data_IF_957394588415
#
_entry.id   IF_957394588415
#
_cell.length_a   1.000
_cell.length_b   1.000
_cell.length_c   1.000
_cell.angle_alpha   90.00
_cell.angle_beta   90.00
_cell.angle_gamma   90.00
#
_symmetry.space_group_name_H-M   'P 1'
#
loop_
_entity.id
_entity.type
_entity.pdbx_description
1 polymer ?
#
# COMPACT_ATOMS: atom_id res chain seq x y z
N UNK A 1 36.27 18.74 -8.55
CA UNK A 1 35.56 17.98 -10.13
C UNK A 1 36.10 16.62 -9.88
N UNK A 2 34.98 15.92 -9.83
CA UNK A 2 35.08 14.50 -10.37
C UNK A 2 35.21 13.36 -8.73
N UNK A 3 33.74 13.15 -8.18
CA UNK A 3 33.42 12.23 -7.42
C UNK A 3 33.02 10.89 -8.18
N UNK A 4 33.94 10.12 -7.67
CA UNK A 4 33.68 8.65 -7.95
C UNK A 4 32.87 7.89 -7.01
N UNK A 5 31.89 6.97 -7.26
CA UNK A 5 30.82 6.34 -6.55
C UNK A 5 31.56 5.25 -6.32
N UNK A 6 31.65 4.21 -5.51
CA UNK A 6 32.01 2.68 -4.94
C UNK A 6 31.89 2.59 -3.49
N UNK A 7 31.00 1.76 -3.48
CA UNK A 7 31.27 0.82 -2.24
C UNK A 7 29.62 1.61 -1.43
N UNK A 8 28.21 1.39 -1.94
CA UNK A 8 27.37 1.32 -0.85
C UNK A 8 26.42 0.11 -1.06
N UNK A 9 27.15 -0.37 -1.54
CA UNK A 9 26.61 -2.06 -1.99
C UNK A 9 27.42 -3.31 -0.54
N UNK A 10 27.84 -2.82 0.19
CA UNK A 10 28.88 -3.91 1.17
C UNK A 10 28.08 -3.78 3.05
N UNK A 11 26.79 -3.06 3.24
CA UNK A 11 26.58 -2.87 4.63
C UNK A 11 24.97 -3.64 4.87
N UNK A 12 24.49 -4.38 3.67
CA UNK A 12 23.17 -4.86 3.98
C UNK A 12 23.25 -6.53 4.51
N UNK A 13 24.96 -6.97 4.10
CA UNK A 13 24.93 -8.68 4.70
C UNK A 13 25.92 -8.72 6.15
N UNK A 14 25.63 -7.64 6.89
CA UNK A 14 26.45 -8.17 8.06
C UNK A 14 25.92 -7.48 9.40
N UNK A 15 24.91 -7.20 9.55
CA UNK A 15 23.96 -7.45 10.63
C UNK A 15 22.64 -7.81 10.98
N UNK A 16 23.19 -9.31 10.66
CA UNK A 16 21.81 -10.75 10.35
C UNK A 16 21.80 -10.79 12.28
N UNK A 17 22.97 -10.18 12.79
CA UNK A 17 22.72 -10.99 14.57
C UNK A 17 22.81 -9.36 15.47
N UNK A 18 21.94 -8.63 15.48
CA UNK A 18 21.68 -7.92 16.46
C UNK A 18 20.05 -7.75 16.67
N UNK A 19 19.26 -8.14 17.37
CA UNK A 19 18.47 -8.21 18.46
C UNK A 19 17.25 -6.76 17.91
N UNK A 20 16.71 -7.37 16.67
CA UNK A 20 15.62 -6.35 16.27
C UNK A 20 14.22 -7.42 17.05
N UNK A 21 14.10 -7.77 17.70
CA UNK A 21 12.46 -8.04 17.62
C UNK A 21 11.17 -7.39 17.47
N UNK A 22 11.15 -6.73 16.74
CA UNK A 22 10.22 -5.43 16.17
C UNK A 22 8.94 -6.65 15.04
N UNK A 23 8.12 -7.53 16.25
CA UNK A 23 7.22 -7.74 15.98
C UNK A 23 6.08 -6.88 15.80
N UNK A 24 5.79 -7.06 14.36
CA UNK A 24 4.33 -6.27 13.77
C UNK A 24 2.92 -6.56 13.99
N UNK A 25 2.56 -5.97 15.25
CA UNK A 25 1.29 -6.10 15.44
C UNK A 25 0.29 -5.58 15.27
N UNK A 26 -1.21 -6.42 14.93
CA UNK A 26 -2.27 -6.18 14.52
C UNK A 26 -3.48 -6.35 15.14
N UNK A 27 -4.63 -5.36 15.79
CA UNK A 27 -5.53 -5.86 16.19
C UNK A 27 -6.54 -6.21 15.15
N UNK A 28 -7.52 -7.09 15.31
CA UNK A 28 -8.74 -7.86 14.84
C UNK A 28 -9.15 -9.20 14.80
N UNK A 29 -9.98 -9.35 14.61
CA UNK A 29 -10.37 -10.93 13.74
C UNK A 29 -10.63 -10.75 12.29
N UNK A 30 -9.64 -11.59 11.34
CA UNK A 30 -9.37 -11.35 10.01
C UNK A 30 -10.13 -12.55 9.14
N UNK A 31 -10.96 -11.72 8.36
CA UNK A 31 -11.58 -12.87 6.78
C UNK A 31 -10.85 -12.46 5.47
N UNK A 32 -10.46 -14.07 5.15
CA UNK A 32 -9.88 -13.03 4.06
C UNK A 32 -11.05 -14.77 2.87
N UNK A 33 -10.90 -14.10 1.97
CA UNK A 33 -11.35 -14.60 0.69
C UNK A 33 -10.69 -15.97 0.36
N UNK A 34 -11.81 -17.09 0.73
CA UNK A 34 -10.86 -18.69 0.50
C UNK A 34 -11.41 -19.53 -0.72
N UNK A 35 -10.92 -19.80 -1.68
CA UNK A 35 -11.70 -21.15 -2.45
C UNK A 35 -11.87 -22.09 -1.52
N UNK A 36 -13.07 -23.08 -1.78
CA UNK A 36 -13.73 -23.78 -1.36
C UNK A 36 -12.83 -25.12 -0.68
N UNK A 37 -11.64 -25.21 -1.02
CA UNK A 37 -10.86 -25.89 -0.65
C UNK A 37 -10.00 -25.93 1.41
N UNK A 38 -9.89 -24.95 1.42
CA UNK A 38 -9.38 -24.74 2.47
C UNK A 38 -10.62 -23.98 3.89
N UNK A 39 -11.72 -24.49 4.13
CA UNK A 39 -12.58 -24.46 4.89
C UNK A 39 -12.23 -25.20 6.54
N UNK A 40 -11.10 -25.72 6.35
CA UNK A 40 -10.94 -26.36 7.26
C UNK A 40 -9.76 -25.84 8.11
N UNK A 41 -9.73 -25.89 9.73
CA UNK A 41 -8.44 -25.56 10.60
C UNK A 41 -8.50 -23.71 10.73
N UNK A 42 -9.06 -23.57 12.23
CA UNK A 42 -8.49 -22.14 12.49
C UNK A 42 -7.28 -21.68 12.42
N UNK A 43 -7.40 -20.23 12.32
CA UNK A 43 -6.44 -19.06 12.84
C UNK A 43 -4.58 -19.32 12.34
N UNK A 44 -4.52 -18.47 11.34
CA UNK A 44 -3.52 -17.48 10.92
C UNK A 44 -3.76 -16.48 9.91
N UNK A 45 -4.69 -15.61 10.33
CA UNK A 45 -4.63 -14.44 9.40
C UNK A 45 -3.97 -13.28 9.16
N UNK A 46 -2.59 -13.11 9.96
CA UNK A 46 -1.67 -12.37 10.07
C UNK A 46 -0.11 -13.57 10.37
N UNK A 47 0.59 -13.34 9.18
CA UNK A 47 2.05 -14.33 8.90
C UNK A 47 3.05 -12.77 8.68
N UNK A 48 3.52 -13.08 9.91
CA UNK A 48 4.51 -11.60 10.15
C UNK A 48 5.64 -11.34 9.19
N UNK A 49 6.29 -12.69 8.83
CA UNK A 49 7.44 -13.04 7.58
C UNK A 49 6.71 -12.82 6.52
N UNK A 50 5.53 -12.29 5.96
CA UNK A 50 5.11 -12.30 4.49
C UNK A 50 4.39 -10.59 4.81
N UNK A 51 4.80 -9.67 5.81
CA UNK A 51 4.77 -7.98 5.88
C UNK A 51 5.65 -7.35 5.47
N UNK A 52 6.12 -7.47 4.22
CA UNK A 52 6.75 -6.31 3.36
C UNK A 52 6.45 -5.05 3.67
N UNK A 53 6.97 -4.07 3.93
CA UNK A 53 7.12 -2.78 3.62
C UNK A 53 7.29 -2.14 2.53
N UNK A 54 6.60 -2.20 1.68
CA UNK A 54 6.83 -1.34 0.29
C UNK A 54 7.13 0.30 -0.18
N UNK A 55 6.62 0.80 0.26
CA UNK A 55 6.64 2.63 0.60
C UNK A 55 6.14 3.18 2.05
N UNK A 56 6.40 4.09 2.17
CA UNK A 56 6.35 5.08 3.03
C UNK A 56 6.03 6.63 2.75
N UNK A 57 5.05 7.09 3.76
CA UNK A 57 4.96 8.53 3.04
C UNK A 57 4.56 9.42 4.85
N UNK A 58 5.29 10.55 4.99
CA UNK A 58 5.22 11.08 6.42
C UNK A 58 3.93 12.85 5.82
N UNK A 59 3.54 12.87 6.83
CA UNK A 59 2.20 13.39 6.27
C UNK A 59 2.09 13.73 7.81
N UNK A 60 2.42 15.49 8.27
CA UNK A 60 1.79 16.25 9.72
C UNK A 60 1.71 15.42 10.87
N UNK A 61 2.98 14.31 11.18
CA UNK A 61 3.31 13.26 12.19
C UNK A 61 2.49 11.96 12.08
N UNK A 62 2.24 11.70 11.09
CA UNK A 62 1.41 10.50 10.65
C UNK A 62 2.53 9.62 9.71
N UNK A 63 3.04 8.99 9.85
CA UNK A 63 3.72 7.55 9.07
C UNK A 63 2.83 6.83 8.14
N UNK A 64 2.21 6.95 6.40
CA UNK A 64 1.68 6.14 6.20
C UNK A 64 2.59 5.35 5.51
N UNK A 65 2.49 3.12 5.98
CA UNK A 65 3.09 2.74 5.39
C UNK A 65 2.26 1.33 4.42
N UNK A 66 3.01 0.97 3.64
CA UNK A 66 1.86 0.10 2.76
C UNK A 66 2.29 -1.40 2.56
N UNK A 67 1.91 -2.43 2.66
CA UNK A 67 2.30 -3.72 2.48
C UNK A 67 1.44 -4.56 0.87
N UNK A 68 2.00 -4.37 0.21
CA UNK A 68 0.97 -5.16 -0.72
C UNK A 68 0.93 -6.35 -0.73
N UNK A 69 -0.41 -6.85 -1.56
CA UNK A 69 -0.23 -8.30 -1.03
C UNK A 69 0.09 -9.58 -2.05
N UNK A 70 1.59 -9.59 -1.54
CA UNK A 70 2.32 -10.73 -2.47
C UNK A 70 2.14 -11.69 -2.15
N UNK A 71 2.03 -12.40 -0.71
CA UNK A 71 1.56 -13.11 0.00
C UNK A 71 0.62 -13.38 0.98
N UNK A 72 0.02 -14.37 1.36
CA UNK A 72 -1.11 -14.39 2.01
C UNK A 72 -0.30 -13.96 3.97
N UNK A 73 -1.44 -13.84 4.41
CA UNK A 73 -1.55 -12.87 6.24
C UNK A 73 -1.37 -11.73 6.17
N UNK A 74 -1.66 -11.31 5.51
CA UNK A 74 -1.20 -9.78 5.17
C UNK A 74 -2.79 -8.71 5.47
N UNK A 75 -3.18 -8.55 6.78
CA UNK A 75 -4.19 -7.68 7.33
C UNK A 75 -4.67 -6.44 6.41
N UNK A 76 -4.05 -5.38 6.36
CA UNK A 76 -4.41 -4.39 5.44
C UNK A 76 -2.93 -3.83 5.05
N UNK A 77 -3.01 -3.68 3.33
CA UNK A 77 -2.91 -3.06 3.09
C UNK A 77 -2.02 -1.78 2.94
N UNK A 78 -2.91 -0.51 3.29
CA UNK A 78 -2.75 0.59 3.54
C UNK A 78 -2.99 0.65 5.38
N UNK A 79 -1.79 1.04 5.90
CA UNK A 79 -1.66 1.34 7.38
C UNK A 79 -0.73 2.87 7.55
N UNK A 80 -0.69 3.22 9.02
CA UNK A 80 -0.04 4.28 9.26
C UNK A 80 0.03 3.96 11.41
N UNK A 81 1.17 4.80 11.24
CA UNK A 81 1.75 5.15 12.83
C UNK A 81 1.30 6.48 13.36
N UNK A 82 0.81 7.02 14.23
CA UNK A 82 0.11 8.32 14.44
C UNK A 82 1.83 8.35 15.51
N UNK A 83 2.68 9.70 14.73
CA UNK A 83 3.92 9.74 15.13
C UNK A 83 4.02 10.48 16.80
N UNK A 84 2.48 11.14 17.45
CA UNK A 84 2.63 12.11 18.09
C UNK A 84 2.17 10.58 19.62
N UNK A 85 1.55 9.85 19.17
CA UNK A 85 1.42 8.39 20.25
C UNK A 85 1.93 7.52 20.02
N UNK A 86 2.30 6.96 19.31
CA UNK A 86 3.63 5.79 19.17
C UNK A 86 4.58 6.39 18.72
N UNK A 87 4.96 7.55 18.24
CA UNK A 87 6.55 7.58 17.92
C UNK A 87 7.71 7.34 19.50
N UNK A 88 7.55 6.92 20.34
CA UNK A 88 8.43 6.94 21.50
C UNK A 88 8.80 5.25 21.59
N UNK A 89 7.86 4.39 20.22
CA UNK A 89 8.03 2.77 20.60
C UNK A 89 8.91 2.21 19.33
N UNK A 90 9.43 1.67 20.15
CA UNK A 90 10.88 1.10 19.08
C UNK A 90 10.10 0.48 17.60
N UNK A 91 8.77 -0.50 18.08
CA UNK A 91 8.38 -1.12 17.04
C UNK A 91 6.60 -0.53 17.40
N UNK A 92 6.09 0.33 16.96
CA UNK A 92 4.87 1.28 17.24
C UNK A 92 3.99 0.04 16.20
N UNK A 93 2.67 -0.05 16.73
CA UNK A 93 1.57 -1.04 15.77
C UNK A 93 1.24 -0.59 15.05
N UNK A 94 1.17 -0.95 13.42
CA UNK A 94 0.17 -0.58 12.58
C UNK A 94 -1.60 0.09 12.78
N UNK A 95 -1.60 0.79 12.10
CA UNK A 95 -3.27 0.84 12.19
C UNK A 95 -3.37 1.25 10.89
N UNK A 96 -4.63 -0.31 10.38
CA UNK A 96 -5.50 0.12 9.08
C UNK A 96 -6.16 1.32 8.67
N UNK A 97 -6.02 1.64 7.67
CA UNK A 97 -6.00 3.08 6.81
C UNK A 97 -6.65 2.95 5.67
N UNK A 98 -7.59 3.97 5.60
CA UNK A 98 -8.99 5.06 6.51
C UNK A 98 -9.27 4.36 7.67
N UNK A 99 -9.44 2.69 7.44
CA UNK A 99 -10.12 1.73 8.65
C UNK A 99 -9.98 0.30 8.32
N UNK A 100 -10.11 -0.79 8.93
CA UNK A 100 -9.54 -2.02 8.86
C UNK A 100 -10.92 -2.41 7.97
N UNK A 101 -12.08 -2.26 7.86
CA UNK A 101 -13.37 -2.83 6.74
C UNK A 101 -12.87 -2.42 5.39
N UNK A 102 -12.73 -1.35 5.41
CA UNK A 102 -11.85 -1.13 3.35
C UNK A 102 -10.40 -1.62 3.37
N UNK A 103 -10.33 -2.04 4.12
CA UNK A 103 -8.90 -2.70 3.94
C UNK A 103 -9.37 -4.76 3.75
N UNK A 104 -10.67 -5.18 4.40
CA UNK A 104 -10.65 -6.13 3.93
C UNK A 104 -10.63 -7.14 2.53
N UNK A 105 -10.55 -7.94 2.09
CA UNK A 105 -10.55 -8.40 0.74
C UNK A 105 -11.94 -9.09 0.62
N UNK A 106 -12.38 -8.34 0.12
CA UNK A 106 -14.01 -8.72 -0.46
C UNK A 106 -14.14 -8.61 -2.43
N UNK A 107 -14.28 -9.32 -3.12
CA UNK A 107 -14.16 -9.16 -4.61
C UNK A 107 -15.37 -7.71 -4.84
N UNK A 108 -14.81 -7.49 -5.65
CA UNK A 108 -15.86 -6.50 -6.42
C UNK A 108 -16.15 -5.51 -5.46
N UNK A 109 -16.13 -5.25 -4.23
CA UNK A 109 -16.50 -4.66 -2.69
C UNK A 109 -16.29 -2.99 -3.52
N UNK A 110 -15.14 -2.77 -3.62
CA UNK A 110 -14.44 -1.65 -3.63
C UNK A 110 -13.63 -1.31 -2.50
N UNK A 111 -13.09 -2.18 -1.82
CA UNK A 111 -12.42 -2.29 -0.81
C UNK A 111 -10.91 -2.42 -1.03
N UNK A 112 -9.83 -2.17 -0.45
CA UNK A 112 -8.54 -2.08 -1.14
C UNK A 112 -8.06 -3.53 -1.38
N UNK A 113 -7.31 -3.48 -2.22
CA UNK A 113 -6.47 -5.13 -2.42
C UNK A 113 -5.46 -5.27 -2.37
N UNK A 114 -4.83 -4.26 -2.83
CA UNK A 114 -3.35 -4.02 -2.99
C UNK A 114 -2.37 -2.85 -3.24
N UNK A 115 -1.96 -1.81 -2.52
CA UNK A 115 -1.43 -0.79 -2.85
C UNK A 115 0.24 -0.74 -2.15
N UNK A 116 0.78 -0.13 -3.15
CA UNK A 116 2.49 -0.34 -3.30
C UNK A 116 3.15 1.22 -2.71
N UNK A 117 2.80 2.24 -3.40
CA UNK A 117 3.23 3.51 -2.66
C UNK A 117 2.25 4.51 -3.20
N UNK A 118 2.29 5.12 -1.94
CA UNK A 118 1.17 6.63 -1.62
C UNK A 118 1.69 7.83 -2.00
N UNK A 119 1.16 8.86 -2.48
CA UNK A 119 1.95 10.56 -2.67
C UNK A 119 0.71 11.40 -1.70
N UNK A 120 1.33 12.26 -1.04
CA UNK A 120 0.15 13.38 -0.92
C UNK A 120 0.84 14.67 -1.87
N UNK A 121 -0.27 15.73 -1.82
CA UNK A 121 -0.09 16.13 -2.51
C UNK A 121 -0.32 18.00 -1.92
N UNK A 122 -0.03 18.98 -2.34
CA UNK A 122 -0.07 20.20 -1.59
C UNK A 122 -1.48 20.40 -0.95
N UNK A 123 -2.63 19.93 -1.14
CA UNK A 123 -4.08 19.86 -0.84
C UNK A 123 -3.99 18.91 0.20
N UNK A 124 -3.10 18.50 0.91
CA UNK A 124 -3.29 17.07 1.93
C UNK A 124 -3.98 16.11 1.32
N UNK A 125 -4.07 15.65 0.49
CA UNK A 125 -4.87 14.55 0.00
C UNK A 125 -3.89 13.75 0.09
N UNK A 126 -4.09 12.48 0.38
CA UNK A 126 -3.49 11.07 0.36
C UNK A 126 -4.35 10.31 -1.04
N UNK A 127 -3.22 10.17 -2.03
CA UNK A 127 -3.33 9.69 -3.13
C UNK A 127 -2.15 7.91 -3.58
N UNK A 128 -3.10 7.20 -4.04
CA UNK A 128 -2.62 5.60 -4.64
C UNK A 128 -3.07 5.24 -5.30
N UNK A 129 -3.26 4.48 -6.15
CA UNK A 129 -3.21 2.73 -6.70
C UNK A 129 -3.60 1.64 -5.76
N UNK A 130 -4.75 1.64 -6.49
CA UNK A 130 -4.88 -0.12 -5.66
C UNK A 130 -4.79 -0.84 -7.31
N UNK A 131 -4.16 -1.75 -6.86
CA UNK A 131 -3.40 -2.38 -8.18
C UNK A 131 -4.71 -3.90 -8.66
N UNK A 132 -6.07 -4.15 -7.33
CA UNK A 132 -7.01 -4.87 -7.70
C UNK A 132 -6.26 -6.24 -7.09
N UNK A 133 -4.95 -6.58 -7.40
CA UNK A 133 -4.49 -7.85 -7.54
C UNK A 133 -3.67 -8.39 -6.76
N UNK A 134 -4.33 -10.10 -5.80
CA UNK A 134 -3.07 -10.53 -5.34
C UNK A 134 -2.20 -10.99 -6.08
N UNK A 135 -1.08 -11.01 -5.51
CA UNK A 135 -0.15 -11.16 -6.15
C UNK A 135 1.39 -12.37 -5.73
N UNK A 136 0.63 -13.33 -5.15
CA UNK A 136 0.83 -14.39 -4.84
C UNK A 136 1.85 -15.01 -5.70
N UNK A 137 3.06 -15.57 -5.58
CA UNK A 137 3.81 -16.58 -6.19
C UNK A 137 2.82 -17.76 -7.02
N UNK A 138 3.41 -17.96 -8.05
CA UNK A 138 2.03 -19.16 -8.68
C UNK A 138 0.76 -19.13 -8.63
N UNK A 139 0.44 -17.87 -8.62
CA UNK A 139 -1.38 -17.93 -8.09
C UNK A 139 -1.83 -16.68 -7.92
N UNK A 140 -1.48 -15.86 -8.76
CA UNK A 140 -2.14 -14.25 -8.88
C UNK A 140 -3.61 -14.36 -9.11
N UNK A 141 -4.42 -13.40 -8.66
CA UNK A 141 -5.47 -13.64 -8.74
C UNK A 141 -5.92 -12.05 -8.75
N UNK A 142 -6.93 -12.18 -9.81
CA UNK A 142 -7.77 -10.25 -9.55
C UNK A 142 -8.90 -10.59 -8.84
N UNK A 143 -8.95 -9.28 -8.24
CA UNK A 143 -9.88 -9.06 -7.28
C UNK A 143 -11.09 -8.12 -7.48
N UNK A 144 -10.64 -7.01 -8.05
CA UNK A 144 -11.64 -5.89 -8.80
C UNK A 144 -10.67 -5.36 -9.80
N UNK A 145 -11.13 -4.28 -10.85
CA UNK A 145 -10.24 -3.32 -11.49
C UNK A 145 -9.25 -2.53 -10.74
N UNK A 146 -8.09 -2.19 -11.27
CA UNK A 146 -6.97 -1.10 -10.83
C UNK A 146 -8.08 -0.02 -10.59
N UNK A 147 -7.38 0.84 -9.45
CA UNK A 147 -8.36 2.10 -9.07
C UNK A 147 -7.42 3.18 -8.00
N UNK A 148 -7.83 4.22 -9.11
CA UNK A 148 -6.97 5.59 -8.15
C UNK A 148 -7.85 5.80 -7.14
N UNK A 149 -7.09 6.36 -5.84
CA UNK A 149 -7.93 6.42 -5.02
C UNK A 149 -7.31 7.73 -4.14
N UNK A 150 -8.23 8.41 -3.87
CA UNK A 150 -7.98 10.03 -3.53
C UNK A 150 -8.69 10.05 -1.63
N UNK A 151 -7.76 10.47 -0.89
CA UNK A 151 -8.47 10.66 0.71
C UNK A 151 -8.28 11.80 1.23
N UNK A 152 -8.99 12.58 1.43
CA UNK A 152 -8.91 13.63 2.53
C UNK A 152 -8.14 13.15 4.01
N UNK A 153 -6.58 13.60 3.90
CA UNK A 153 -6.37 13.61 5.54
C UNK A 153 -6.90 14.59 6.47
N UNK A 154 -7.55 15.26 6.41
CA UNK A 154 -8.03 16.74 7.12
C UNK A 154 -9.21 15.38 8.15
N UNK A 155 -10.04 14.73 7.37
CA UNK A 155 -11.24 14.23 7.84
C UNK A 155 -10.78 12.67 7.84
N UNK A 156 -9.94 12.17 7.32
CA UNK A 156 -9.41 10.33 6.86
C UNK A 156 -10.81 9.56 6.01
N UNK A 157 -11.61 10.59 5.00
CA UNK A 157 -12.43 10.10 4.42
C UNK A 157 -12.51 9.71 2.88
N UNK A 158 -12.81 8.90 2.17
CA UNK A 158 -12.45 9.09 0.80
C UNK A 158 -13.08 10.08 -0.12
N UNK A 159 -12.58 10.98 -0.78
CA UNK A 159 -12.75 11.86 -1.57
C UNK A 159 -13.44 11.04 -3.11
N UNK A 160 -12.38 10.66 -3.61
CA UNK A 160 -12.62 10.14 -4.92
C UNK A 160 -11.85 8.60 -5.13
N UNK A 161 -12.92 7.63 -5.20
CA UNK A 161 -12.86 6.11 -6.22
C UNK A 161 -12.86 6.25 -7.79
N UNK A 162 -11.50 6.09 -8.26
CA UNK A 162 -11.41 5.77 -10.10
C UNK A 162 -11.15 5.05 -10.52
N UNK A 163 -11.90 4.07 -10.63
CA UNK A 163 -11.75 2.59 -11.05
C UNK A 163 -11.35 2.78 -12.76
N UNK A 164 -10.27 2.42 -12.97
CA UNK A 164 -9.44 2.30 -14.35
C UNK A 164 -10.37 1.39 -15.46
N UNK A 165 -11.04 2.31 -16.73
CA UNK A 165 -11.32 1.34 -17.20
C UNK A 165 -10.30 0.13 -17.99
N UNK A 166 -10.72 -0.91 -18.13
CA UNK A 166 -10.23 -2.39 -18.85
C UNK A 166 -9.33 -2.33 -20.04
N UNK A 167 -9.95 -1.18 -21.31
CA UNK A 167 -9.74 -0.98 -22.00
C UNK A 167 -8.27 0.53 -22.13
N UNK A 168 -7.62 0.91 -20.61
CA UNK A 168 -6.82 1.41 -20.76
C UNK A 168 -5.79 0.36 -19.83
N UNK A 169 -6.00 -0.17 -18.93
CA UNK A 169 -5.75 -1.42 -18.18
C UNK A 169 -6.40 -2.08 -17.93
N UNK A 170 -5.63 -3.67 -18.89
CA UNK A 170 -6.62 -4.94 -18.52
C UNK A 170 -6.26 -5.13 -17.02
N UNK A 171 -4.96 -5.23 -16.12
CA UNK A 171 -4.82 -5.52 -15.06
C UNK A 171 -3.81 -4.37 -14.26
N UNK A 172 -3.92 -4.56 -13.10
CA UNK A 172 -3.04 -2.87 -12.43
C UNK A 172 -1.44 -3.79 -12.24
N UNK A 173 -0.90 -4.75 -12.94
CA UNK A 173 0.36 -5.68 -12.82
C UNK A 173 1.31 -4.35 -13.15
N UNK A 174 2.41 -3.66 -12.30
CA UNK A 174 3.69 -2.78 -13.02
C UNK A 174 2.66 -1.45 -12.12
N UNK A 175 1.60 -1.11 -11.92
CA UNK A 175 0.78 0.41 -11.23
C UNK A 175 1.42 0.38 -9.62
N UNK A 176 2.94 0.30 -9.77
CA UNK A 176 3.38 0.19 -8.20
C UNK A 176 3.58 1.87 -7.62
N UNK A 177 3.01 2.89 -8.23
CA UNK A 177 3.30 4.19 -7.97
C UNK A 177 2.55 5.44 -8.58
N UNK A 178 2.25 6.54 -7.38
CA UNK A 178 1.45 7.79 -9.00
C UNK A 178 2.52 9.04 -8.19
N UNK A 179 2.39 9.59 -9.04
CA UNK A 179 3.08 11.43 -8.62
C UNK A 179 1.78 11.55 -8.83
N UNK A 180 1.90 13.40 -8.11
CA UNK A 180 0.77 14.14 -8.79
C UNK A 180 1.40 15.52 -8.26
N UNK A 181 0.87 16.45 -9.24
CA UNK A 181 0.83 17.75 -9.83
C UNK A 181 -0.18 18.39 -9.26
N UNK A 182 -0.44 19.55 -8.56
CA UNK A 182 -1.47 19.94 -8.12
C UNK A 182 -1.25 21.48 -7.73
N UNK A 183 -2.16 21.98 -8.75
CA UNK A 183 -2.08 23.62 -8.63
C UNK A 183 -2.12 24.13 -7.22
N UNK A 184 -1.68 25.24 -6.82
CA UNK A 184 -2.28 26.09 -5.56
C UNK A 184 -3.83 26.27 -5.04
N UNK A 185 -4.71 26.38 -6.07
CA UNK A 185 -5.83 26.38 -6.06
C UNK A 185 -6.89 24.95 -6.04
N UNK A 186 -5.75 23.54 -5.82
CA UNK A 186 -6.50 22.46 -5.35
C UNK A 186 -7.30 21.78 -6.41
N UNK A 187 -7.68 23.06 -7.25
CA UNK A 187 -8.90 22.27 -8.75
C UNK A 187 -8.06 21.90 -10.06
N UNK A 188 -6.73 22.08 -10.10
CA UNK A 188 -6.14 21.33 -11.39
C UNK A 188 -5.13 20.34 -10.62
N UNK A 189 -5.21 19.16 -10.62
CA UNK A 189 -4.64 17.99 -10.33
C UNK A 189 -4.00 17.26 -11.82
N UNK A 190 -2.93 16.86 -11.60
CA UNK A 190 -2.88 15.82 -12.28
C UNK A 190 -2.01 14.64 -11.66
N UNK A 191 -2.30 13.45 -11.93
CA UNK A 191 -1.78 12.20 -11.80
C UNK A 191 -1.03 11.28 -12.73
N UNK A 192 0.44 10.77 -12.10
CA UNK A 192 0.94 10.23 -13.45
C UNK A 192 1.38 8.94 -12.30
N UNK A 193 0.99 7.90 -13.68
CA UNK A 193 1.08 6.57 -12.97
C UNK A 193 2.17 5.68 -13.68
N UNK A 194 3.75 5.62 -13.54
CA UNK A 194 4.10 5.10 -14.78
C UNK A 194 3.46 3.20 -14.81
N UNK A 195 3.80 2.53 -15.55
CA UNK A 195 3.68 1.44 -15.72
C UNK A 195 5.10 0.93 -15.87
N UNK A 196 5.63 -0.12 -15.06
CA UNK A 196 6.45 -1.02 -14.64
C UNK A 196 6.78 -2.00 -15.95
N UNK A 197 5.88 -2.69 -16.48
CA UNK A 197 5.55 -4.01 -17.36
C UNK A 197 5.66 -3.49 -18.56
N UNK A 198 4.76 -2.26 -18.81
CA UNK A 198 4.56 -1.90 -20.08
C UNK A 198 5.00 -0.71 -20.34
N UNK A 199 6.18 -0.28 -20.40
CA UNK A 199 6.76 0.70 -20.13
C UNK A 199 5.89 2.38 -20.46
N UNK A 200 5.16 2.36 -19.77
CA UNK A 200 4.52 3.67 -20.44
C UNK A 200 3.85 4.18 -18.98
N UNK A 201 3.26 5.61 -18.94
CA UNK A 201 2.38 6.30 -18.24
C UNK A 201 1.32 6.99 -18.59
N UNK A 202 0.71 5.97 -17.43
CA UNK A 202 -0.87 7.16 -17.33
C UNK A 202 -1.02 8.62 -16.94
N UNK A 203 -1.55 9.66 -17.30
CA UNK A 203 -2.13 10.54 -16.83
C UNK A 203 -3.72 10.31 -16.34
N UNK A 204 -4.27 10.89 -15.35
CA UNK A 204 -5.34 11.09 -14.94
C UNK A 204 -5.44 12.39 -14.33
N UNK A 205 -6.81 12.91 -14.42
CA UNK A 205 -7.15 14.61 -14.29
C UNK A 205 -8.55 14.44 -13.81
#
# INVERSE_FOLDING_TARGET
MVIYLKSFLFFILQFVDLFFTGVIYFPGQYYGARSKRQQAENASSYIPYNNVPMGVTHHKGRLFITMPRRRVGIPSTLNYIDLRKDGNEVSPKLHAYPNFDINQIKANSGNLVSVYRTSVDSCQRLWFIDTGILEYPNNRMQIQKPSIWIIDLNTDRVIRRFDIPETIVEQGHGLASITVDTDKGCDQTFAYIPDLVYNQIYVYR
#
